data_IF_428120109733
#
_entry.id   IF_428120109733
#
_cell.length_a   1.000
_cell.length_b   1.000
_cell.length_c   1.000
_cell.angle_alpha   90.00
_cell.angle_beta   90.00
_cell.angle_gamma   90.00
#
_symmetry.space_group_name_H-M   'P 1'
#
loop_
_entity.id
_entity.type
_entity.pdbx_description
1 polymer ?
#
# COMPACT_ATOMS: atom_id res chain seq x y z
N UNK A 1 -18.44 -14.23 -5.71
CA UNK A 1 -18.01 -15.62 -5.84
C UNK A 1 -17.68 -15.85 -7.55
N UNK A 2 -16.80 -16.94 -7.37
CA UNK A 2 -16.10 -17.22 -8.81
C UNK A 2 -17.15 -18.87 -8.93
N UNK A 3 -17.54 -19.07 -9.63
CA UNK A 3 -18.73 -20.32 -10.04
C UNK A 3 -17.14 -21.27 -11.08
N UNK A 4 -17.53 -22.64 -10.67
CA UNK A 4 -16.61 -23.78 -11.32
C UNK A 4 -17.95 -24.87 -11.90
N UNK A 5 -17.29 -25.17 -13.03
CA UNK A 5 -18.34 -26.70 -13.50
C UNK A 5 -17.53 -27.82 -12.90
N UNK A 6 -17.95 -28.70 -12.38
CA UNK A 6 -17.40 -29.99 -12.25
C UNK A 6 -18.16 -30.77 -12.56
N UNK A 7 -17.98 -32.04 -13.09
CA UNK A 7 -18.53 -33.89 -13.36
C UNK A 7 -19.35 -33.90 -12.17
N UNK A 8 -20.49 -34.54 -12.64
CA UNK A 8 -21.75 -35.22 -11.74
C UNK A 8 -21.21 -35.98 -10.72
N UNK A 9 -19.51 -37.04 -10.99
CA UNK A 9 -18.86 -37.82 -10.28
C UNK A 9 -18.50 -36.97 -9.02
N UNK A 10 -17.87 -36.08 -9.63
CA UNK A 10 -17.21 -35.01 -8.65
C UNK A 10 -18.27 -34.22 -7.69
N UNK A 11 -18.98 -34.11 -8.31
CA UNK A 11 -20.50 -33.13 -7.48
C UNK A 11 -21.02 -34.32 -6.56
N UNK A 12 -21.28 -35.74 -6.38
CA UNK A 12 -21.46 -36.78 -5.93
C UNK A 12 -21.02 -37.29 -4.91
N UNK A 13 -19.28 -36.97 -5.42
CA UNK A 13 -18.21 -37.00 -4.18
C UNK A 13 -18.25 -36.35 -2.88
N UNK A 14 -18.33 -34.44 -3.27
CA UNK A 14 -18.49 -33.54 -2.73
C UNK A 14 -19.76 -33.61 -1.66
N UNK A 15 -20.91 -34.48 -2.33
CA UNK A 15 -22.04 -34.01 -1.76
C UNK A 15 -22.05 -35.01 -0.92
N UNK A 16 -21.89 -36.17 -0.62
CA UNK A 16 -21.28 -37.20 0.15
C UNK A 16 -20.28 -37.13 1.28
N UNK A 17 -19.21 -36.15 0.90
CA UNK A 17 -18.65 -35.71 2.23
C UNK A 17 -19.54 -34.77 2.85
N UNK A 18 -20.69 -34.06 3.14
CA UNK A 18 -21.20 -33.41 3.64
C UNK A 18 -21.37 -33.67 5.36
N UNK A 19 -21.05 -32.70 6.13
CA UNK A 19 -20.77 -33.26 7.64
C UNK A 19 -21.63 -32.76 8.19
N UNK A 20 -22.15 -31.43 8.12
CA UNK A 20 -23.07 -30.30 8.67
C UNK A 20 -24.19 -29.92 7.50
N UNK A 21 -25.72 -29.32 8.04
CA UNK A 21 -26.88 -29.42 7.40
C UNK A 21 -26.41 -28.17 7.16
N UNK A 22 -26.52 -27.61 5.95
CA UNK A 22 -26.28 -26.10 5.31
C UNK A 22 -25.04 -25.51 4.74
N UNK A 23 -23.73 -27.22 4.91
CA UNK A 23 -22.46 -26.66 4.36
C UNK A 23 -22.63 -26.15 2.84
N UNK A 24 -21.80 -25.38 2.51
CA UNK A 24 -21.87 -25.49 1.15
C UNK A 24 -20.46 -26.09 0.29
N UNK A 25 -20.98 -26.13 -0.82
CA UNK A 25 -19.78 -26.88 -1.57
C UNK A 25 -18.06 -25.95 -1.94
N UNK A 26 -18.26 -25.18 -1.13
CA UNK A 26 -16.80 -24.49 -1.05
C UNK A 26 -16.36 -24.89 0.25
N UNK A 27 -17.33 -24.93 1.42
CA UNK A 27 -16.65 -25.48 2.18
C UNK A 27 -16.53 -26.63 2.32
N UNK A 28 -16.70 -27.72 1.75
CA UNK A 28 -17.13 -29.10 1.52
C UNK A 28 -15.20 -29.22 1.17
N UNK A 29 -15.29 -28.43 0.18
CA UNK A 29 -13.76 -28.41 -0.74
C UNK A 29 -12.32 -27.91 0.08
N UNK A 30 -12.97 -27.21 0.74
CA UNK A 30 -12.03 -26.52 1.53
C UNK A 30 -11.00 -27.31 2.39
N UNK A 31 -12.30 -27.77 3.12
CA UNK A 31 -12.27 -29.58 4.36
C UNK A 31 -11.46 -30.82 3.66
N UNK A 32 -11.51 -30.94 2.54
CA UNK A 32 -11.27 -31.86 1.92
C UNK A 32 -9.45 -31.38 0.91
N UNK A 33 -9.58 -30.74 0.92
CA UNK A 33 -8.19 -30.03 0.01
C UNK A 33 -7.60 -29.82 1.60
N UNK A 34 -7.54 -29.49 2.60
CA UNK A 34 -7.01 -29.40 3.70
C UNK A 34 -6.41 -27.77 3.99
N UNK A 35 -7.65 -26.69 3.38
CA UNK A 35 -7.45 -25.33 3.71
C UNK A 35 -8.75 -25.71 4.77
N UNK A 36 -7.77 -24.52 5.70
CA UNK A 36 -8.47 -24.33 7.04
C UNK A 36 -9.73 -23.16 6.98
N UNK A 37 -11.09 -23.77 7.06
CA UNK A 37 -11.68 -22.91 6.79
C UNK A 37 -12.00 -21.38 7.43
N UNK A 38 -11.58 -20.35 7.03
CA UNK A 38 -11.88 -19.12 7.36
C UNK A 38 -12.98 -18.50 7.96
N UNK A 39 -12.92 -18.90 9.45
CA UNK A 39 -14.00 -18.65 10.33
C UNK A 39 -13.12 -18.56 12.25
N UNK A 40 -13.20 -17.55 11.92
CA UNK A 40 -12.08 -17.09 13.30
C UNK A 40 -10.69 -17.57 13.63
N UNK A 41 -10.09 -17.22 12.46
CA UNK A 41 -8.27 -16.87 13.03
C UNK A 41 -8.15 -15.51 13.45
N UNK A 42 -7.77 -15.10 14.52
CA UNK A 42 -6.88 -13.39 14.89
C UNK A 42 -6.28 -13.84 13.46
N UNK A 43 -6.39 -13.55 12.74
CA UNK A 43 -5.20 -12.88 11.56
C UNK A 43 -4.00 -13.19 12.00
N UNK A 44 -2.95 -14.15 11.96
CA UNK A 44 -1.86 -13.80 11.72
C UNK A 44 -1.57 -13.66 10.25
N UNK A 45 -1.89 -12.28 9.78
CA UNK A 45 -1.50 -11.69 8.74
C UNK A 45 0.34 -12.41 7.99
N UNK A 46 0.17 -13.03 7.09
CA UNK A 46 0.80 -12.93 6.33
C UNK A 46 0.75 -11.35 5.43
N UNK A 47 2.39 -11.20 5.88
CA UNK A 47 1.90 -9.44 5.49
C UNK A 47 1.97 -9.37 3.49
N UNK A 48 0.33 -9.70 3.23
CA UNK A 48 0.10 -9.17 2.09
C UNK A 48 -0.12 -7.36 2.73
N UNK A 49 0.84 -6.86 1.75
CA UNK A 49 0.72 -5.13 2.17
C UNK A 49 -0.68 -4.94 1.51
N UNK A 50 -1.38 -4.14 2.42
CA UNK A 50 -2.66 -3.89 2.39
C UNK A 50 -2.48 -3.16 1.34
N UNK A 51 -2.39 -3.48 -0.05
CA UNK A 51 -2.67 -2.71 -1.31
C UNK A 51 -3.78 -1.59 -1.53
N UNK A 52 -5.21 -2.74 -0.80
CA UNK A 52 -5.95 -1.93 -1.77
C UNK A 52 -6.60 -0.79 0.06
N UNK A 53 -5.82 -0.75 0.75
CA UNK A 53 -5.52 0.34 2.20
C UNK A 53 -5.71 1.70 1.69
N UNK A 54 -4.66 1.92 0.91
CA UNK A 54 -3.99 3.14 0.48
C UNK A 54 -4.90 3.54 -0.81
N UNK A 55 -5.35 2.80 -2.18
CA UNK A 55 -6.26 3.39 -2.67
C UNK A 55 -7.47 3.59 -2.07
N UNK A 56 -8.22 3.08 -1.12
CA UNK A 56 -9.39 3.42 -0.50
C UNK A 56 -9.42 5.00 0.13
N UNK A 57 -7.88 5.32 0.70
CA UNK A 57 -7.53 6.28 1.19
C UNK A 57 -7.52 7.42 0.54
N UNK A 58 -6.53 7.51 -0.58
CA UNK A 58 -6.80 8.24 -1.96
C UNK A 58 -7.37 7.92 -2.64
N UNK A 59 -8.31 9.45 -2.26
CA UNK A 59 -9.46 9.49 -3.58
C UNK A 59 -8.89 10.65 -4.53
N UNK A 60 -8.93 10.18 -5.57
CA UNK A 60 -8.74 11.28 -6.74
C UNK A 60 -9.60 12.87 -6.38
N UNK A 61 -10.18 12.52 -5.92
CA UNK A 61 -11.06 14.09 -5.44
C UNK A 61 -10.15 14.47 -4.20
N UNK A 62 -10.03 13.82 -3.77
CA UNK A 62 -9.08 14.46 -2.46
C UNK A 62 -7.97 15.27 -2.50
N UNK A 63 -7.20 14.41 -3.98
CA UNK A 63 -6.16 15.05 -4.35
C UNK A 63 -6.12 16.25 -5.20
N UNK A 64 -7.45 16.39 -5.85
CA UNK A 64 -7.37 17.30 -6.66
C UNK A 64 -8.18 18.74 -5.86
N UNK A 65 -8.65 18.34 -4.62
CA UNK A 65 -8.86 19.34 -3.26
C UNK A 65 -7.72 20.53 -3.49
N UNK A 66 -6.64 19.66 -3.27
CA UNK A 66 -4.87 20.06 -3.56
C UNK A 66 -4.17 20.95 -4.11
N UNK A 67 -4.27 22.98 -4.29
CA UNK A 67 -4.16 23.18 -5.07
C UNK A 67 -2.90 23.27 -5.66
N UNK A 68 -1.71 22.75 -5.38
CA UNK A 68 -0.60 23.06 -5.73
C UNK A 68 0.17 21.33 -5.57
N UNK A 69 1.22 21.22 -6.83
CA UNK A 69 1.91 19.73 -6.73
C UNK A 69 2.38 19.52 -5.57
N UNK A 70 3.22 20.24 -4.84
CA UNK A 70 3.72 19.88 -3.61
C UNK A 70 2.86 19.43 -2.32
N UNK A 71 1.09 20.29 -2.55
CA UNK A 71 0.55 20.26 -1.64
C UNK A 71 0.14 18.73 -1.45
N UNK A 72 -0.50 18.57 -3.11
CA UNK A 72 -0.14 16.74 -3.65
C UNK A 72 0.50 15.84 -3.35
N UNK A 73 1.69 15.99 -3.43
CA UNK A 73 2.56 15.33 -3.08
C UNK A 73 2.47 15.08 -1.32
N UNK A 74 2.79 16.23 -0.78
CA UNK A 74 2.54 15.90 0.73
C UNK A 74 1.51 14.73 1.33
N UNK A 75 0.29 14.90 0.64
CA UNK A 75 -0.71 14.58 0.53
C UNK A 75 -0.92 12.65 0.73
N UNK A 76 -0.62 12.64 -0.46
CA UNK A 76 0.03 11.33 -0.57
C UNK A 76 1.14 10.58 0.05
N UNK A 77 2.09 11.07 0.36
CA UNK A 77 2.98 10.71 1.00
C UNK A 77 2.36 10.59 2.77
N UNK A 78 1.19 11.58 3.33
CA UNK A 78 0.15 11.39 4.44
C UNK A 78 -0.36 9.83 4.03
N UNK A 79 -0.57 9.85 3.20
CA UNK A 79 -1.76 8.95 2.95
C UNK A 79 -1.25 7.29 2.87
N UNK A 80 0.15 7.02 2.47
CA UNK A 80 1.04 6.40 2.50
C UNK A 80 1.73 5.78 3.51
N UNK A 81 2.26 6.97 4.68
CA UNK A 81 2.39 6.88 6.13
C UNK A 81 1.36 6.30 7.25
N UNK A 82 -0.08 6.75 6.57
CA UNK A 82 -1.14 6.45 7.73
C UNK A 82 -1.59 5.11 7.18
N UNK A 83 -0.82 4.24 5.57
CA UNK A 83 -1.08 2.74 5.50
C UNK A 83 -0.39 1.97 6.43
N UNK A 84 1.18 2.28 6.28
CA UNK A 84 1.81 2.21 6.77
C UNK A 84 3.20 2.77 7.49
N UNK A 85 2.94 2.72 8.93
CA UNK A 85 3.69 3.72 9.50
C UNK A 85 4.59 2.93 10.28
N UNK A 86 4.64 1.57 10.39
CA UNK A 86 6.19 0.98 11.21
C UNK A 86 7.18 0.69 9.74
N UNK A 87 6.60 0.75 8.75
CA UNK A 87 7.42 0.48 7.78
C UNK A 87 7.91 1.89 6.81
N UNK A 88 7.44 2.90 7.58
CA UNK A 88 7.68 4.64 6.78
C UNK A 88 8.87 4.89 6.94
N UNK A 89 9.71 4.50 7.84
CA UNK A 89 11.26 4.59 8.15
C UNK A 89 12.04 3.92 7.05
N UNK A 90 11.79 3.07 6.00
CA UNK A 90 12.57 2.63 5.25
C UNK A 90 12.62 3.53 4.21
N UNK A 91 11.70 4.55 4.29
CA UNK A 91 11.96 5.75 3.22
C UNK A 91 12.78 6.57 3.69
N UNK A 92 13.97 6.58 4.39
CA UNK A 92 15.03 7.44 4.97
C UNK A 92 16.19 6.96 4.53
N UNK A 93 16.19 5.66 4.06
CA UNK A 93 16.73 5.54 3.05
C UNK A 93 17.13 6.08 1.07
N UNK A 94 16.23 6.35 0.88
CA UNK A 94 15.84 6.81 -0.80
C UNK A 94 16.82 8.05 -0.84
N UNK A 95 17.65 8.13 -1.15
CA UNK A 95 18.62 9.06 -1.27
C UNK A 95 18.58 9.85 -3.32
N UNK A 96 19.02 10.89 -3.35
CA UNK A 96 19.57 10.98 -4.50
C UNK A 96 21.14 11.17 -4.36
N UNK A 97 21.72 11.50 -5.38
CA UNK A 97 23.18 11.17 -5.83
C UNK A 97 24.27 12.32 -4.97
N UNK A 98 23.78 13.41 -4.65
CA UNK A 98 24.18 14.28 -3.66
C UNK A 98 23.20 15.14 -2.71
N UNK A 99 22.01 14.47 -2.79
CA UNK A 99 21.26 15.08 -1.05
C UNK A 99 20.52 13.41 -0.49
N UNK A 100 19.86 14.14 0.57
CA UNK A 100 18.87 13.38 1.19
C UNK A 100 17.73 13.73 0.59
N UNK A 101 16.62 12.87 0.77
CA UNK A 101 15.04 13.39 -0.03
C UNK A 101 14.06 13.14 1.75
N UNK A 102 14.61 12.55 2.51
CA UNK A 102 13.30 12.31 3.55
C UNK A 102 14.55 12.35 4.71
N UNK A 103 13.70 12.91 6.00
CA UNK A 103 14.74 12.83 7.19
C UNK A 103 13.27 13.09 8.17
N UNK A 104 13.99 13.30 9.19
CA UNK A 104 13.35 13.09 10.84
C UNK A 104 13.25 14.74 11.10
N UNK A 105 13.75 15.74 10.73
CA UNK A 105 13.72 16.80 10.88
C UNK A 105 14.45 17.70 9.79
N UNK A 106 13.87 18.89 9.97
CA UNK A 106 13.98 20.21 8.62
C UNK A 106 15.65 20.32 8.94
N UNK A 107 15.85 21.15 10.09
CA UNK A 107 17.69 20.65 9.46
C UNK A 107 18.15 19.42 9.29
N UNK A 108 18.03 18.40 9.76
CA UNK A 108 18.53 17.31 8.69
C UNK A 108 18.39 16.89 7.36
N UNK A 109 17.75 17.90 6.81
CA UNK A 109 17.49 18.27 5.76
C UNK A 109 17.96 19.35 4.78
N UNK A 110 18.15 20.36 5.59
CA UNK A 110 18.92 21.66 5.67
C UNK A 110 20.00 21.50 5.44
N UNK A 111 21.25 20.57 6.13
CA UNK A 111 22.29 20.30 6.06
C UNK A 111 22.81 19.48 5.12
N UNK A 112 21.67 18.75 4.60
CA UNK A 112 22.26 17.82 2.89
C UNK A 112 22.35 18.63 2.11
N UNK A 113 22.19 20.06 1.68
CA UNK A 113 21.94 20.88 0.14
C UNK A 113 21.25 21.87 0.23
N UNK A 114 21.63 22.47 -0.01
CA UNK A 114 20.98 24.34 -0.51
C UNK A 114 19.56 23.87 -1.22
N UNK A 115 19.15 24.76 -0.63
CA UNK A 115 17.62 25.27 -1.57
C UNK A 115 16.62 24.00 -1.32
N UNK A 116 16.61 22.90 -0.42
CA UNK A 116 15.98 22.21 -0.15
C UNK A 116 14.28 22.23 -0.33
N UNK A 117 14.12 23.65 0.57
CA UNK A 117 12.88 23.46 1.08
C UNK A 117 11.96 22.52 2.08
N UNK A 118 12.02 22.11 2.64
CA UNK A 118 11.83 20.73 3.48
C UNK A 118 10.09 21.24 3.49
N UNK A 119 9.87 20.39 4.22
CA UNK A 119 8.36 20.56 4.80
C UNK A 119 7.79 18.89 5.41
N UNK A 120 7.10 18.78 6.42
CA UNK A 120 6.70 18.36 6.93
C UNK A 120 5.91 17.35 6.61
N UNK A 121 5.68 16.04 6.28
CA UNK A 121 4.41 14.89 6.30
C UNK A 121 3.41 15.01 7.13
N UNK A 122 2.42 15.88 6.61
CA UNK A 122 1.54 15.53 7.53
C UNK A 122 0.97 14.45 8.14
N UNK A 123 0.86 14.58 9.47
CA UNK A 123 0.61 13.32 10.45
C UNK A 123 1.31 12.46 10.57
N UNK A 124 2.62 12.91 10.26
CA UNK A 124 3.98 11.91 10.53
C UNK A 124 5.31 12.81 10.58
N UNK A 125 6.08 11.85 11.60
CA UNK A 125 7.66 12.55 12.24
C UNK A 125 8.38 12.78 11.06
N UNK A 126 7.75 12.91 10.05
CA UNK A 126 9.25 12.55 9.34
C UNK A 126 8.72 14.23 8.02
N UNK A 127 9.49 14.17 7.79
CA UNK A 127 9.97 15.50 6.26
C UNK A 127 10.35 14.95 4.97
N UNK A 128 10.27 15.73 3.73
CA UNK A 128 10.73 15.78 2.88
C UNK A 128 11.14 17.11 2.32
N UNK A 129 11.75 16.75 1.43
CA UNK A 129 12.42 18.16 0.55
C UNK A 129 11.05 18.08 -0.60
N UNK A 130 10.89 19.20 -0.60
CA UNK A 130 9.79 19.99 -1.92
C UNK A 130 10.51 20.78 -3.07
N UNK A 131 11.95 21.10 -3.28
CA UNK A 131 12.16 22.38 -4.64
C UNK A 131 12.79 20.89 -5.61
N UNK A 132 12.13 20.63 -6.04
CA UNK A 132 11.76 19.77 -6.88
C UNK A 132 11.28 19.65 -8.13
N UNK A 133 11.49 19.56 -9.53
CA UNK A 133 10.34 19.24 -10.13
C UNK A 133 9.23 18.16 -9.99
N UNK A 134 8.31 18.15 -10.65
CA UNK A 134 7.10 17.57 -11.09
C UNK A 134 7.83 15.91 -10.98
N UNK A 135 8.70 15.46 -12.65
CA UNK A 135 9.03 14.55 -12.57
C UNK A 135 9.77 14.09 -11.38
N UNK A 136 10.90 14.73 -10.68
CA UNK A 136 11.19 13.72 -9.58
C UNK A 136 10.61 13.67 -8.52
N UNK A 137 9.35 14.45 -8.25
CA UNK A 137 8.17 14.10 -6.99
C UNK A 137 7.88 12.65 -7.55
N UNK A 138 7.82 12.38 -8.77
CA UNK A 138 6.71 10.88 -9.52
C UNK A 138 7.82 10.12 -9.01
N UNK A 139 8.95 10.26 -9.43
CA UNK A 139 10.36 9.25 -9.27
C UNK A 139 10.75 9.39 -7.61
N UNK A 140 9.93 9.53 -6.73
CA UNK A 140 10.20 9.78 -5.32
C UNK A 140 9.34 8.95 -4.56
N UNK A 141 7.60 8.77 -5.37
CA UNK A 141 6.76 8.52 -4.96
C UNK A 141 6.84 6.94 -5.30
N UNK A 142 7.08 6.77 -6.52
CA UNK A 142 7.58 5.41 -6.96
C UNK A 142 8.70 4.55 -6.09
N UNK A 143 9.43 5.58 -5.35
CA UNK A 143 10.61 4.65 -4.42
C UNK A 143 10.17 3.97 -3.42
N UNK A 144 9.45 5.10 -2.67
CA UNK A 144 8.69 5.50 -1.52
C UNK A 144 7.32 3.90 -1.59
N UNK A 145 6.81 3.83 -2.44
CA UNK A 145 6.12 2.60 -2.31
C UNK A 145 7.16 0.94 -2.71
N UNK A 146 8.01 1.35 -3.58
CA UNK A 146 8.44 -0.07 -3.92
C UNK A 146 9.43 -0.29 -2.27
N UNK A 147 9.53 0.68 -1.56
CA UNK A 147 10.55 0.53 -0.20
C UNK A 147 9.26 0.29 0.89
N UNK A 148 7.89 0.40 0.28
CA UNK A 148 6.53 -0.28 1.24
C UNK A 148 6.26 -1.35 0.73
N UNK A 149 6.40 -1.86 -0.16
CA UNK A 149 6.28 -3.43 -0.55
C UNK A 149 5.16 -3.50 -1.35
N UNK A 150 5.13 -2.13 -2.29
CA UNK A 150 3.92 -1.96 -3.31
C UNK A 150 4.70 -2.17 -4.76
N UNK A 151 3.82 -3.23 -5.77
CA UNK A 151 4.39 -3.50 -6.75
C UNK A 151 4.43 -2.20 -7.89
N UNK A 152 5.00 -2.61 -9.47
CA UNK A 152 5.44 -1.58 -9.75
C UNK A 152 4.16 -1.16 -10.52
N UNK A 153 3.19 -1.71 -10.30
CA UNK A 153 1.68 -1.56 -11.15
C UNK A 153 1.27 -0.72 -10.05
N UNK A 154 1.32 -0.94 -8.72
CA UNK A 154 0.85 0.01 -7.85
C UNK A 154 1.43 1.20 -7.79
N UNK A 155 2.78 1.37 -7.74
CA UNK A 155 3.58 1.89 -7.58
C UNK A 155 3.47 3.34 -8.92
N UNK A 156 3.22 3.02 -10.35
CA UNK A 156 2.43 3.80 -11.27
C UNK A 156 1.18 4.31 -10.75
N UNK A 157 0.64 3.65 -10.02
CA UNK A 157 -1.46 4.24 -9.53
C UNK A 157 -1.01 5.34 -9.47
N UNK A 158 0.13 5.16 -7.84
CA UNK A 158 0.43 6.20 -6.42
C UNK A 158 0.71 7.15 -7.51
N UNK A 159 1.98 7.13 -8.32
CA UNK A 159 2.58 7.92 -8.91
C UNK A 159 1.52 8.87 -9.98
N UNK A 160 0.60 8.01 -10.50
CA UNK A 160 -0.65 9.13 -11.13
C UNK A 160 -1.09 9.92 -10.62
N UNK A 161 -1.43 9.81 -9.45
CA UNK A 161 -1.76 11.12 -8.80
C UNK A 161 -1.67 12.60 -8.60
N UNK A 162 0.05 12.38 -8.80
CA UNK A 162 0.37 13.64 -8.36
C UNK A 162 0.46 14.07 -10.02
#
# INVERSE_FOLDING_TARGET
>A
MKRIEVEDDLYAYIAGHTQQIGESASDILRRLLGLSAVADVPEQRSQTVNTESVFDRLNQQDVNVQKSVVARFLHILSMLYRSHPSQFEQVLSIRGRDRQYFGRSEDELLTTGNSTNPKPIPGSPFWVVTNNNTTKKKSMLTQVAEQLGYDVSDAEKIRDFL
#
